data_IF_088271568014
#
_entry.id   IF_088271568014
#
_cell.length_a   1.000
_cell.length_b   1.000
_cell.length_c   1.000
_cell.angle_alpha   90.00
_cell.angle_beta   90.00
_cell.angle_gamma   90.00
#
_symmetry.space_group_name_H-M   'P 1'
#
loop_
_entity.id
_entity.type
_entity.pdbx_description
1 polymer ?
#
# COMPACT_ATOMS: atom_id res chain seq x y z
N UNK A 1 -0.61 -21.19 -5.06
CA UNK A 1 -0.13 -20.27 -5.63
C UNK A 1 -0.87 -19.09 -5.58
N UNK A 2 -0.87 -18.38 -4.30
CA UNK A 2 -1.35 -17.32 -3.56
C UNK A 2 -1.83 -16.26 -5.30
N UNK A 3 -2.81 -16.27 -5.30
CA UNK A 3 -3.65 -15.42 -5.97
C UNK A 3 -3.26 -13.82 -5.97
N UNK A 4 -2.94 -12.61 -5.87
CA UNK A 4 -3.11 -11.72 -5.28
C UNK A 4 -4.35 -11.22 -6.15
N UNK A 5 -5.59 -10.41 -5.21
CA UNK A 5 -6.94 -9.95 -5.77
C UNK A 5 -6.64 -8.47 -5.77
N UNK A 6 -6.01 -8.14 -7.56
CA UNK A 6 -5.64 -6.90 -7.62
C UNK A 6 -6.79 -5.62 -7.76
N UNK A 7 -7.85 -6.44 -7.85
CA UNK A 7 -9.45 -5.39 -7.80
C UNK A 7 -10.20 -5.15 -6.16
N UNK A 8 -9.74 -6.04 -5.20
CA UNK A 8 -9.67 -5.70 -4.05
C UNK A 8 -9.55 -4.25 -3.43
N UNK A 9 -11.04 -4.09 -2.59
CA UNK A 9 -10.89 -2.56 -2.20
C UNK A 9 -9.75 -2.68 -0.91
N UNK A 10 -8.61 -1.54 -1.11
CA UNK A 10 -7.85 -1.18 0.07
C UNK A 10 -7.62 -0.21 0.77
N UNK A 11 -7.47 0.30 2.05
CA UNK A 11 -7.43 1.31 2.86
C UNK A 11 -5.24 1.57 2.65
N UNK A 12 -5.53 2.93 1.96
CA UNK A 12 -3.84 3.65 2.35
C UNK A 12 -3.78 4.21 3.72
N UNK A 13 -2.85 3.76 4.08
CA UNK A 13 -2.64 4.50 5.88
C UNK A 13 -1.59 5.29 5.67
N UNK A 14 -1.01 6.48 5.66
CA UNK A 14 0.06 7.39 5.54
C UNK A 14 0.39 7.76 7.06
N UNK A 15 1.75 6.86 7.16
CA UNK A 15 2.33 7.74 8.40
C UNK A 15 3.35 8.09 8.30
N UNK A 16 3.48 10.27 8.20
CA UNK A 16 4.41 10.53 8.18
C UNK A 16 5.44 10.82 9.01
N UNK A 17 5.33 10.90 10.33
CA UNK A 17 6.35 10.92 11.09
C UNK A 17 6.57 10.07 12.07
N UNK A 18 7.74 9.94 13.00
CA UNK A 18 8.23 9.80 14.59
C UNK A 18 7.85 11.19 15.09
N UNK A 19 6.81 11.19 15.66
CA UNK A 19 6.39 12.62 16.00
C UNK A 19 5.14 12.41 16.58
N UNK A 20 4.92 12.92 18.33
CA UNK A 20 3.71 12.71 19.15
C UNK A 20 2.32 13.59 18.42
N UNK A 21 2.47 14.00 16.90
CA UNK A 21 1.32 14.24 16.43
C UNK A 21 1.28 13.33 15.04
N UNK A 22 0.52 11.92 15.26
CA UNK A 22 0.21 11.52 13.62
C UNK A 22 -0.75 12.25 12.84
N UNK A 23 -0.24 13.26 12.36
CA UNK A 23 -1.91 13.57 11.32
C UNK A 23 -2.05 12.52 10.00
N UNK A 24 -2.35 11.71 10.32
CA UNK A 24 -3.23 10.74 9.35
C UNK A 24 -3.68 11.06 8.18
N UNK A 25 -2.40 11.29 7.38
CA UNK A 25 -3.35 11.84 6.06
C UNK A 25 -4.10 10.83 5.37
N UNK A 26 -5.43 11.26 5.48
CA UNK A 26 -6.37 10.84 4.66
C UNK A 26 -6.41 9.06 4.29
N UNK A 27 -7.27 8.66 5.01
CA UNK A 27 -6.89 7.05 4.48
C UNK A 27 -8.34 7.11 3.18
N UNK A 28 -7.17 6.38 2.21
CA UNK A 28 -8.27 6.81 1.11
C UNK A 28 -8.96 5.12 1.24
N UNK A 29 -10.12 4.78 0.76
CA UNK A 29 -10.90 4.02 1.29
C UNK A 29 -11.45 3.36 0.44
N UNK A 30 -11.22 3.56 -0.88
CA UNK A 30 -11.93 3.35 -2.34
C UNK A 30 -11.17 3.20 -3.66
N UNK A 31 -9.79 2.57 -2.96
CA UNK A 31 -9.09 2.10 -4.23
C UNK A 31 -9.01 0.77 -4.41
N UNK A 32 -8.30 0.09 -5.27
CA UNK A 32 -7.68 -1.15 -5.26
C UNK A 32 -6.47 -1.49 -5.03
N UNK A 33 -6.72 -2.73 -4.31
CA UNK A 33 -4.63 -2.63 -4.65
C UNK A 33 -3.82 -2.50 -5.42
N UNK A 34 -4.08 -2.71 -6.90
CA UNK A 34 -3.32 -2.64 -8.15
C UNK A 34 -3.17 -0.69 -8.19
N UNK A 35 -4.24 0.00 -8.02
CA UNK A 35 -4.15 1.42 -7.68
C UNK A 35 -3.42 1.87 -6.26
N UNK A 36 -3.39 1.27 -5.62
CA UNK A 36 -2.82 1.77 -4.42
C UNK A 36 -1.23 1.46 -4.34
N UNK A 37 -0.61 0.45 -4.78
CA UNK A 37 0.61 0.24 -5.02
C UNK A 37 1.08 0.88 -6.00
N UNK A 38 0.72 0.96 -7.40
CA UNK A 38 0.81 2.69 -8.05
C UNK A 38 0.98 3.31 -7.85
N UNK A 39 -0.09 4.13 -6.56
CA UNK A 39 0.30 5.12 -6.08
C UNK A 39 1.33 5.43 -5.02
N UNK A 40 1.75 4.42 -4.46
CA UNK A 40 2.89 4.50 -3.31
C UNK A 40 3.89 4.25 -4.03
N UNK A 41 4.91 3.49 -4.46
CA UNK A 41 5.72 2.84 -5.40
C UNK A 41 6.68 4.15 -5.82
N UNK A 42 5.93 5.14 -6.45
CA UNK A 42 6.98 6.19 -6.64
C UNK A 42 6.83 7.79 -5.57
N UNK A 43 6.12 7.51 -4.33
CA UNK A 43 5.69 8.69 -3.72
C UNK A 43 6.59 7.81 -2.63
N UNK A 44 7.16 6.75 -2.04
CA UNK A 44 7.64 6.01 -1.01
C UNK A 44 9.09 5.86 -1.82
N UNK A 45 9.64 6.29 -2.91
CA UNK A 45 10.84 6.29 -3.59
C UNK A 45 11.35 7.87 -3.10
N UNK A 46 10.47 8.79 -3.02
CA UNK A 46 10.79 9.89 -3.01
C UNK A 46 10.66 10.41 -0.93
N UNK A 47 10.03 9.39 -0.05
CA UNK A 47 10.18 9.41 0.74
C UNK A 47 10.38 7.99 1.97
N UNK A 48 12.25 7.76 1.64
CA UNK A 48 12.75 6.06 2.01
C UNK A 48 12.76 6.25 4.15
N UNK A 49 11.91 7.20 4.39
CA UNK A 49 11.66 7.15 5.86
C UNK A 49 10.17 7.18 6.17
N UNK A 50 8.95 7.25 5.37
CA UNK A 50 7.45 7.41 5.45
C UNK A 50 7.40 5.53 6.10
N UNK A 51 6.83 5.62 6.84
CA UNK A 51 6.13 4.47 6.74
C UNK A 51 4.65 4.45 6.32
N UNK A 52 4.31 3.20 5.75
CA UNK A 52 2.85 3.44 4.88
C UNK A 52 2.53 1.73 5.31
N UNK A 53 1.20 1.74 5.61
CA UNK A 53 0.18 0.75 5.88
C UNK A 53 -0.89 0.32 4.79
N UNK A 54 -0.49 0.04 4.05
CA UNK A 54 -1.69 -0.70 2.58
C UNK A 54 -2.77 -2.32 3.57
N UNK A 55 -3.99 -1.45 4.28
CA UNK A 55 -4.74 -2.49 5.06
C UNK A 55 -6.11 -2.88 3.75
N UNK A 56 -5.57 -4.02 4.05
CA UNK A 56 -6.88 -5.12 2.65
C UNK A 56 -8.47 -4.93 3.59
N UNK A 57 -9.15 -4.91 2.82
CA UNK A 57 -10.16 -4.93 3.05
C UNK A 57 -10.44 -6.38 3.99
N UNK A 58 -10.36 -7.90 3.44
CA UNK A 58 -10.46 -9.02 3.94
C UNK A 58 -9.45 -8.91 5.29
N UNK A 59 -9.91 -8.55 6.44
CA UNK A 59 -9.05 -8.94 8.04
C UNK A 59 -8.41 -10.36 7.65
N UNK A 60 -8.54 -11.46 6.86
CA UNK A 60 -8.07 -12.86 7.54
C UNK A 60 -5.90 -12.34 6.33
N UNK A 61 -6.30 -11.42 5.81
CA UNK A 61 -5.08 -11.18 4.75
C UNK A 61 -4.34 -9.83 4.98
N UNK A 62 -3.31 -10.26 5.56
CA UNK A 62 -1.87 -9.50 6.23
C UNK A 62 -1.88 -7.89 5.45
N UNK A 63 -1.94 -6.83 6.35
CA UNK A 63 -1.41 -5.70 5.71
C UNK A 63 0.19 -5.56 5.13
N UNK A 64 0.14 -4.71 4.08
CA UNK A 64 1.15 -4.26 3.81
C UNK A 64 1.81 -2.97 4.07
N UNK A 65 2.77 -3.51 5.63
CA UNK A 65 3.61 -2.33 6.32
C UNK A 65 4.59 -2.17 5.39
N UNK A 66 5.66 -2.67 4.49
CA UNK A 66 6.62 -2.59 4.55
C UNK A 66 7.12 -2.20 2.82
N UNK A 67 8.03 -1.25 2.41
CA UNK A 67 8.07 -0.81 0.85
C UNK A 67 8.76 -2.08 0.16
N UNK A 68 9.17 -3.40 1.09
CA UNK A 68 9.56 -4.25 0.32
C UNK A 68 8.44 -5.46 -0.31
N UNK A 69 7.30 -5.44 0.61
CA UNK A 69 6.14 -5.97 0.52
C UNK A 69 5.25 -5.24 -0.75
N UNK A 70 5.13 -4.08 -0.73
CA UNK A 70 4.50 -3.08 -1.67
C UNK A 70 5.61 -3.87 -2.96
N UNK A 71 6.88 -3.39 -3.37
CA UNK A 71 7.31 -3.40 -4.50
C UNK A 71 7.47 -4.82 -4.90
N UNK A 72 7.80 -5.80 -3.88
CA UNK A 72 7.53 -7.46 -4.43
C UNK A 72 5.96 -7.91 -5.01
N UNK A 73 4.89 -7.10 -4.96
CA UNK A 73 3.43 -6.89 -5.50
C UNK A 73 3.74 -6.37 -6.98
N UNK A 74 4.28 -4.91 -7.05
CA UNK A 74 4.45 -4.05 -8.14
C UNK A 74 5.57 -4.86 -9.34
N UNK A 75 6.34 -5.86 -8.68
CA UNK A 75 7.63 -6.37 -9.36
C UNK A 75 6.81 -7.80 -10.04
N UNK A 76 5.94 -8.18 -9.97
CA UNK A 76 4.86 -9.34 -10.45
C UNK A 76 4.83 -9.50 -12.09
N UNK A 77 5.43 -10.34 -12.28
CA UNK A 77 4.70 -10.75 -13.67
C UNK A 77 3.43 -10.52 -13.97
N UNK A 78 2.20 -10.44 -13.16
CA UNK A 78 0.84 -10.49 -13.31
C UNK A 78 0.54 -9.44 -12.60
N UNK A 79 1.10 -8.57 -12.11
CA UNK A 79 0.59 -6.99 -11.87
C UNK A 79 0.38 -6.01 -12.81
N UNK A 80 -1.04 -5.82 -12.78
CA UNK A 80 -1.45 -5.10 -14.26
C UNK A 80 -0.59 -3.48 -13.77
N UNK A 81 0.05 -3.23 -14.99
CA UNK A 81 1.36 -2.56 -15.33
C UNK A 81 0.25 -1.19 -15.91
N UNK A 82 -0.83 -1.16 -16.48
CA UNK A 82 -1.11 -0.32 -17.46
C UNK A 82 -1.58 1.01 -16.78
#
# INVERSE_FOLDING_TARGET
MTQFDYDEPVTIVWNDEIGTNSVQRKATTDICLSEAVRQVMPEWSARPNARLCIIRRDAKRKPLTTYKAVRSIYERPDFPKD
#
